data_IF_062698257966
#
_entry.id   IF_062698257966
#
_cell.length_a   1.000
_cell.length_b   1.000
_cell.length_c   1.000
_cell.angle_alpha   90.00
_cell.angle_beta   90.00
_cell.angle_gamma   90.00
#
_symmetry.space_group_name_H-M   'P 1'
#
loop_
_entity.id
_entity.type
_entity.pdbx_description
1 polymer ?
#
# COMPACT_ATOMS: atom_id res chain seq x y z
N UNK A 1 19.29 -59.43 -17.85
CA UNK A 1 18.08 -58.58 -17.55
C UNK A 1 17.08 -58.81 -16.39
N UNK A 2 16.43 -58.04 -15.91
CA UNK A 2 16.45 -56.90 -15.89
C UNK A 2 16.77 -55.68 -14.89
N UNK A 3 17.30 -54.30 -15.38
CA UNK A 3 17.64 -53.22 -15.02
C UNK A 3 17.49 -52.71 -13.88
N UNK A 4 17.84 -52.74 -12.63
CA UNK A 4 17.06 -51.42 -11.56
C UNK A 4 16.88 -50.28 -11.90
N UNK A 5 16.13 -49.69 -12.51
CA UNK A 5 15.74 -47.76 -12.59
C UNK A 5 15.91 -47.33 -11.40
N UNK A 6 17.26 -46.74 -11.02
CA UNK A 6 16.93 -45.71 -9.82
C UNK A 6 16.27 -44.61 -10.52
N UNK A 7 15.40 -44.48 -10.11
CA UNK A 7 14.23 -42.96 -9.74
C UNK A 7 15.17 -42.38 -8.93
N UNK A 8 16.03 -41.53 -9.89
CA UNK A 8 16.72 -40.29 -9.17
C UNK A 8 15.41 -38.47 -8.84
N UNK A 9 14.62 -38.85 -8.42
CA UNK A 9 13.90 -37.96 -7.43
C UNK A 9 14.41 -36.85 -7.52
N UNK A 10 14.71 -35.57 -8.42
CA UNK A 10 14.83 -34.80 -8.49
C UNK A 10 14.77 -34.01 -7.46
N UNK A 11 15.01 -33.68 -6.49
CA UNK A 11 14.98 -33.09 -5.21
C UNK A 11 15.42 -31.62 -5.94
N UNK A 12 14.00 -30.68 -6.69
CA UNK A 12 14.20 -29.24 -6.65
C UNK A 12 14.91 -28.54 -5.90
N UNK A 13 15.73 -28.25 -5.97
CA UNK A 13 16.40 -26.90 -5.41
C UNK A 13 16.07 -26.13 -4.50
N UNK A 14 15.77 -26.21 -3.09
CA UNK A 14 15.11 -25.45 -2.34
C UNK A 14 15.79 -24.15 -2.39
N UNK A 15 15.30 -22.71 -3.45
CA UNK A 15 15.95 -22.09 -3.29
C UNK A 15 15.50 -20.93 -2.11
N UNK A 16 16.40 -21.34 -1.39
CA UNK A 16 16.20 -20.09 0.13
C UNK A 16 16.33 -18.76 -0.47
N UNK A 17 14.88 -18.53 0.34
CA UNK A 17 14.48 -16.98 -0.14
C UNK A 17 15.40 -16.46 0.89
N UNK A 18 16.15 -15.24 0.83
CA UNK A 18 16.73 -14.64 1.39
C UNK A 18 15.82 -13.75 1.99
N UNK A 19 15.56 -13.10 3.46
CA UNK A 19 14.70 -12.87 3.87
C UNK A 19 14.80 -10.99 4.00
N UNK A 20 14.74 -9.77 3.59
CA UNK A 20 15.18 -8.55 3.44
C UNK A 20 13.86 -7.78 4.08
N UNK A 21 14.61 -6.74 4.78
CA UNK A 21 14.23 -5.50 5.88
C UNK A 21 13.72 -4.50 4.70
N UNK A 22 12.71 -4.59 4.28
CA UNK A 22 11.83 -3.76 3.36
C UNK A 22 11.23 -2.65 4.47
N UNK A 23 11.14 -0.96 3.57
CA UNK A 23 10.17 -0.17 4.27
C UNK A 23 9.11 0.20 3.14
N UNK A 24 7.78 0.59 3.44
CA UNK A 24 6.51 0.40 2.75
C UNK A 24 5.54 1.09 3.26
N UNK A 25 4.56 1.29 2.91
CA UNK A 25 3.42 1.94 3.50
C UNK A 25 2.32 0.75 3.71
N UNK A 26 1.32 0.40 4.37
CA UNK A 26 0.05 -0.17 4.76
C UNK A 26 -0.65 0.69 4.25
N UNK A 27 -1.63 0.52 2.97
CA UNK A 27 -2.60 0.84 2.87
C UNK A 27 -3.85 -0.07 2.87
N UNK A 28 -5.11 0.27 3.37
CA UNK A 28 -5.88 0.10 3.95
C UNK A 28 -7.16 0.95 3.45
N UNK A 29 -8.07 0.51 2.51
CA UNK A 29 -9.37 0.85 2.31
C UNK A 29 -10.41 0.32 3.24
N UNK A 30 -11.39 0.71 4.21
CA UNK A 30 -12.44 -0.02 5.28
C UNK A 30 -13.53 0.61 4.59
N UNK A 31 -14.37 -0.77 5.16
CA UNK A 31 -16.05 -0.09 4.70
C UNK A 31 -16.78 -0.14 6.14
N UNK A 32 -17.47 0.20 6.20
CA UNK A 32 -17.97 0.47 7.76
C UNK A 32 -20.17 0.49 7.33
N UNK A 33 -20.52 -0.26 7.90
CA UNK A 33 -22.05 0.44 8.26
C UNK A 33 -22.90 -0.76 8.94
N UNK A 34 -24.08 -0.02 9.45
CA UNK A 34 -25.12 -0.56 10.36
C UNK A 34 -25.33 -2.59 9.97
N UNK A 35 -25.26 -2.71 8.99
CA UNK A 35 -25.32 -4.09 8.69
C UNK A 35 -24.14 -4.94 9.21
N UNK A 36 -23.36 -4.75 9.37
CA UNK A 36 -21.65 -5.11 9.46
C UNK A 36 -22.02 -4.84 11.32
N UNK A 37 -22.91 -4.13 12.10
CA UNK A 37 -22.89 -3.81 13.23
C UNK A 37 -21.26 -2.49 13.39
N UNK A 38 -21.40 -2.22 12.53
CA UNK A 38 -19.91 -1.05 12.25
C UNK A 38 -18.60 -2.36 12.19
N UNK A 39 -18.41 -3.20 12.32
CA UNK A 39 -17.19 -4.45 11.71
C UNK A 39 -16.72 -3.42 10.56
N UNK A 40 -15.33 -3.35 10.18
CA UNK A 40 -14.96 -2.80 9.57
C UNK A 40 -14.81 -3.61 8.61
N UNK A 41 -15.24 -4.01 7.18
CA UNK A 41 -14.98 -4.64 5.93
C UNK A 41 -13.60 -4.14 4.98
N UNK A 42 -12.55 -4.90 5.06
CA UNK A 42 -11.68 -4.72 3.94
C UNK A 42 -11.85 -4.84 2.46
N UNK A 43 -12.33 -3.80 1.73
CA UNK A 43 -12.20 -3.38 0.69
C UNK A 43 -10.78 -3.65 -0.34
N UNK A 44 -9.95 -3.25 0.48
CA UNK A 44 -8.34 -3.20 -0.22
C UNK A 44 -7.71 -2.92 0.73
N UNK A 45 -6.68 -3.91 0.53
CA UNK A 45 -5.47 -4.29 1.56
C UNK A 45 -3.97 -4.41 0.88
N UNK A 46 -3.14 -3.54 0.76
CA UNK A 46 -2.22 -3.42 0.09
C UNK A 46 -0.81 -2.55 0.82
N UNK A 47 0.67 -3.51 0.33
CA UNK A 47 2.00 -2.25 0.68
C UNK A 47 2.01 -1.77 -0.80
N UNK A 48 2.23 -0.50 0.03
CA UNK A 48 3.29 0.41 -1.17
C UNK A 48 4.39 0.78 -1.29
N UNK A 49 5.38 1.07 -2.15
CA UNK A 49 6.66 1.15 -1.62
C UNK A 49 6.79 2.64 -1.72
N UNK A 50 6.17 3.40 -1.71
CA UNK A 50 6.59 4.90 -1.89
C UNK A 50 5.15 5.67 -1.78
N UNK A 51 5.62 6.98 -0.46
CA UNK A 51 4.36 7.76 -0.10
C UNK A 51 3.63 8.01 -1.29
N UNK A 52 3.59 8.37 -2.29
CA UNK A 52 3.41 8.71 -3.61
C UNK A 52 2.32 8.37 -4.14
N UNK A 53 2.58 6.74 -4.42
CA UNK A 53 2.09 5.58 -4.48
C UNK A 53 0.56 5.63 -4.32
N UNK A 54 0.81 5.48 -2.49
CA UNK A 54 -0.24 5.60 -1.44
C UNK A 54 -1.12 6.52 -1.49
N UNK A 55 -0.55 7.95 -1.56
CA UNK A 55 -1.73 9.14 -1.77
C UNK A 55 -2.37 8.99 -2.81
N UNK A 56 -1.77 8.67 -4.01
CA UNK A 56 -2.31 8.21 -5.18
C UNK A 56 -3.31 7.62 -5.12
N UNK A 57 -3.60 6.09 -4.99
CA UNK A 57 -4.17 4.93 -4.75
C UNK A 57 -5.37 5.49 -3.71
N UNK A 58 -5.42 6.81 -2.75
CA UNK A 58 -6.35 7.49 -2.13
C UNK A 58 -7.23 8.00 -2.95
N UNK A 59 -6.32 9.25 -3.90
CA UNK A 59 -6.84 10.20 -4.99
C UNK A 59 -7.93 9.34 -6.07
N UNK A 60 -7.42 7.98 -6.69
CA UNK A 60 -7.61 7.30 -7.69
C UNK A 60 -8.94 6.78 -6.83
N UNK A 61 -9.36 6.25 -5.81
CA UNK A 61 -10.14 6.01 -5.30
C UNK A 61 -11.61 7.01 -4.63
N UNK A 62 -11.19 8.27 -4.41
CA UNK A 62 -11.99 9.39 -4.10
C UNK A 62 -12.50 9.36 -5.53
N UNK A 63 -11.94 9.49 -6.91
CA UNK A 63 -12.57 10.15 -7.62
C UNK A 63 -13.49 9.11 -8.58
N UNK A 64 -13.23 7.96 -8.68
CA UNK A 64 -13.94 6.44 -8.40
C UNK A 64 -15.64 6.47 -7.74
N UNK A 65 -15.11 7.42 -6.38
CA UNK A 65 -16.22 7.07 -5.62
C UNK A 65 -17.58 7.33 -5.73
N UNK A 66 -17.79 8.33 -7.03
CA UNK A 66 -19.55 8.34 -7.48
C UNK A 66 -20.38 7.24 -7.64
N UNK A 67 -19.93 6.63 -7.48
CA UNK A 67 -20.60 4.86 -7.36
C UNK A 67 -21.26 5.03 -5.83
N UNK A 68 -20.88 5.37 -4.93
CA UNK A 68 -21.34 5.14 -3.84
C UNK A 68 -22.47 5.63 -2.79
N UNK A 69 -23.36 6.50 -4.04
CA UNK A 69 -24.18 7.09 -3.34
C UNK A 69 -23.75 8.64 -2.27
N UNK A 70 -23.16 9.14 -2.87
CA UNK A 70 -22.27 10.04 -1.66
C UNK A 70 -23.29 11.05 -1.89
N UNK A 71 -22.91 12.16 -0.83
CA UNK A 71 -24.12 13.60 -0.80
C UNK A 71 -23.26 14.39 -1.15
N UNK A 72 -23.73 15.47 -2.15
CA UNK A 72 -23.50 16.65 -2.52
C UNK A 72 -22.42 17.05 -1.61
N UNK A 73 -22.10 16.81 0.14
CA UNK A 73 -21.26 17.74 0.92
C UNK A 73 -20.02 16.54 0.71
N UNK A 74 -20.08 15.34 0.71
CA UNK A 74 -19.67 14.52 0.64
C UNK A 74 -18.40 14.31 -0.73
N UNK A 75 -18.81 14.54 -1.65
CA UNK A 75 -18.69 14.68 -2.78
C UNK A 75 -17.68 15.83 -3.47
N UNK A 76 -18.08 17.46 -2.94
CA UNK A 76 -17.57 18.16 -2.62
C UNK A 76 -15.95 18.09 -1.45
N UNK A 77 -16.23 17.36 -0.57
CA UNK A 77 -14.93 16.94 0.54
C UNK A 77 -13.57 16.11 -0.30
N UNK A 78 -14.67 15.20 -1.14
CA UNK A 78 -13.84 14.14 -1.96
C UNK A 78 -12.80 15.08 -2.85
N UNK A 79 -13.55 15.27 -3.73
CA UNK A 79 -13.28 16.43 -4.34
C UNK A 79 -11.84 17.17 -4.25
N UNK A 80 -12.45 18.01 -2.90
CA UNK A 80 -11.08 19.27 -2.19
C UNK A 80 -9.89 18.16 -1.95
N UNK A 81 -10.26 17.25 -1.48
CA UNK A 81 -9.20 16.84 -1.13
C UNK A 81 -8.12 15.92 -2.04
N UNK A 82 -8.64 15.71 -2.88
CA UNK A 82 -8.13 14.61 -4.36
C UNK A 82 -7.22 15.45 -5.18
N UNK A 83 -7.97 16.88 -5.13
CA UNK A 83 -7.39 17.93 -6.52
C UNK A 83 -7.46 19.39 -5.85
N UNK A 84 -7.75 19.83 -5.00
CA UNK A 84 -7.44 20.97 -3.99
C UNK A 84 -6.43 20.92 -2.95
N UNK A 85 -5.60 20.12 -2.37
CA UNK A 85 -4.22 20.28 -2.01
C UNK A 85 -4.71 19.24 -0.54
N UNK A 86 -5.91 18.94 -0.24
CA UNK A 86 -6.00 17.82 1.06
C UNK A 86 -4.88 16.42 0.85
N UNK A 87 -4.33 16.47 -0.08
CA UNK A 87 -3.16 15.13 -0.33
C UNK A 87 -1.85 15.67 0.02
N UNK A 88 -1.47 16.91 -0.64
CA UNK A 88 -0.03 17.97 -0.08
C UNK A 88 0.25 18.05 1.35
N UNK A 89 -1.01 17.67 2.42
CA UNK A 89 -0.86 17.07 3.52
C UNK A 89 -0.34 15.74 4.24
N UNK A 90 -1.21 15.20 3.22
CA UNK A 90 -1.38 13.87 3.63
C UNK A 90 0.26 12.78 3.19
N UNK A 91 0.78 13.70 2.19
CA UNK A 91 1.83 13.22 1.45
C UNK A 91 2.90 13.76 2.47
N UNK A 92 2.89 15.19 2.95
CA UNK A 92 4.06 15.68 4.05
C UNK A 92 3.99 15.12 5.46
N UNK A 93 3.04 14.07 5.74
CA UNK A 93 2.43 13.32 7.11
C UNK A 93 3.29 11.76 6.76
N UNK A 94 3.08 11.41 5.76
CA UNK A 94 4.36 10.14 5.29
C UNK A 94 5.46 10.34 5.37
N UNK A 95 5.98 11.96 4.69
CA UNK A 95 7.95 12.49 4.58
C UNK A 95 8.20 12.21 5.82
N UNK A 96 7.26 12.64 6.84
CA UNK A 96 7.57 12.60 8.42
C UNK A 96 7.83 11.33 9.04
N UNK A 97 6.99 10.17 8.31
CA UNK A 97 7.02 8.96 8.85
C UNK A 97 5.54 8.74 10.18
N UNK A 98 4.58 9.97 9.88
CA UNK A 98 3.37 10.11 10.56
C UNK A 98 2.48 9.13 9.78
N UNK A 99 1.25 8.83 9.88
CA UNK A 99 0.25 8.00 9.07
C UNK A 99 -1.04 9.11 8.80
N UNK A 100 -1.47 8.73 7.51
CA UNK A 100 -2.75 9.69 7.23
C UNK A 100 -3.69 8.90 6.86
N UNK A 101 -4.52 9.63 6.49
CA UNK A 101 -5.81 9.14 5.76
C UNK A 101 -6.72 10.06 5.33
N UNK A 102 -7.97 9.45 4.91
CA UNK A 102 -9.24 10.42 4.82
C UNK A 102 -10.52 9.17 5.14
N UNK A 103 -11.77 10.15 5.37
CA UNK A 103 -12.63 9.51 5.96
C UNK A 103 -13.96 10.17 4.90
N UNK A 104 -14.80 9.32 4.26
CA UNK A 104 -15.96 9.65 3.62
C UNK A 104 -17.18 8.85 4.02
N UNK A 105 -18.32 9.65 4.36
CA UNK A 105 -19.20 9.20 5.08
C UNK A 105 -20.69 9.53 4.10
N UNK A 106 -20.94 8.07 3.85
CA UNK A 106 -22.28 7.62 2.94
C UNK A 106 -23.83 7.96 3.88
N UNK A 107 -24.33 7.69 2.81
CA UNK A 107 -25.60 7.71 3.23
C UNK A 107 -26.22 6.56 4.25
N UNK A 108 -27.18 6.88 4.88
CA UNK A 108 -27.65 5.41 6.10
C UNK A 108 -26.61 5.04 7.05
N UNK A 109 -25.67 5.91 7.56
CA UNK A 109 -24.80 5.51 8.73
C UNK A 109 -23.49 5.18 7.88
N UNK A 110 -23.78 4.50 6.96
CA UNK A 110 -21.96 3.83 6.62
C UNK A 110 -20.76 4.71 6.24
N UNK A 111 -20.11 4.41 6.19
CA UNK A 111 -18.78 5.27 6.02
C UNK A 111 -17.76 4.61 5.07
N UNK A 112 -16.41 5.46 4.77
CA UNK A 112 -15.52 4.23 4.21
C UNK A 112 -14.08 5.13 4.73
N UNK A 113 -13.02 4.87 5.28
CA UNK A 113 -12.20 5.02 6.08
C UNK A 113 -10.64 4.30 4.92
N UNK A 114 -10.01 5.44 4.33
CA UNK A 114 -8.68 5.08 3.62
C UNK A 114 -7.39 5.50 5.04
N UNK A 115 -6.74 4.81 4.97
CA UNK A 115 -5.49 4.89 6.05
C UNK A 115 -4.07 4.38 5.35
N UNK A 116 -3.51 5.05 5.36
CA UNK A 116 -1.58 4.86 5.19
C UNK A 116 -0.96 4.76 6.70
N UNK A 117 -0.29 3.77 6.41
CA UNK A 117 0.61 3.31 7.85
C UNK A 117 2.36 3.38 7.16
N UNK A 118 3.04 4.27 7.58
CA UNK A 118 4.89 3.59 7.01
C UNK A 118 4.47 2.47 7.96
N UNK A 119 5.13 1.35 7.49
CA UNK A 119 5.99 0.94 8.29
C UNK A 119 7.35 -0.23 7.68
N UNK A 120 8.02 -1.00 8.74
CA UNK A 120 8.82 -2.09 8.60
C UNK A 120 8.53 -3.20 8.40
N UNK A 121 8.43 -4.07 7.14
CA UNK A 121 8.72 -5.64 7.01
C UNK A 121 9.53 -6.29 6.40
N UNK A 122 9.14 -7.52 6.80
CA UNK A 122 10.06 -8.60 5.89
C UNK A 122 9.15 -8.94 4.45
N UNK A 123 10.56 -8.88 3.47
CA UNK A 123 9.78 -9.41 2.62
C UNK A 123 11.37 -10.53 2.05
N UNK A 124 10.34 -11.68 1.98
CA UNK A 124 10.80 -12.86 0.98
C UNK A 124 11.09 -12.88 0.20
N UNK A 125 10.73 -11.99 -1.24
CA UNK A 125 11.18 -12.10 -2.55
C UNK A 125 12.87 -12.36 -2.61
N UNK A 126 12.97 -12.95 -3.43
CA UNK A 126 14.17 -13.36 -3.92
C UNK A 126 15.01 -12.37 -5.32
N UNK A 127 14.36 -11.54 -5.33
CA UNK A 127 14.73 -10.44 -6.69
C UNK A 127 15.42 -9.26 -6.09
N UNK A 128 15.32 -8.82 -4.30
CA UNK A 128 15.45 -7.42 -4.16
C UNK A 128 16.72 -7.30 -3.61
N UNK A 129 17.65 -7.92 -4.15
CA UNK A 129 19.50 -7.61 -3.79
C UNK A 129 19.74 -6.55 -4.49
N UNK A 130 18.71 -5.72 -5.33
CA UNK A 130 19.48 -4.99 -6.23
C UNK A 130 19.80 -3.45 -5.22
N UNK A 131 20.48 -3.14 -3.87
CA UNK A 131 20.90 -1.98 -3.10
C UNK A 131 21.59 -1.33 -4.34
N UNK A 132 20.99 -0.46 -4.35
CA UNK A 132 21.57 0.79 -5.05
C UNK A 132 23.19 1.11 -4.15
N UNK A 133 24.38 1.00 -4.71
CA UNK A 133 24.97 1.21 -3.74
C UNK A 133 25.01 2.83 -4.08
N UNK A 134 25.90 3.59 -2.84
CA UNK A 134 26.21 4.93 -2.88
C UNK A 134 27.16 5.17 -3.75
N UNK A 135 26.68 6.47 -4.16
CA UNK A 135 27.81 6.81 -5.77
C UNK A 135 28.67 7.46 -4.82
N UNK A 136 29.91 7.03 -5.47
CA UNK A 136 31.20 7.34 -5.03
C UNK A 136 31.59 8.75 -5.01
N UNK A 137 31.31 9.45 -4.08
CA UNK A 137 31.65 10.89 -4.26
C UNK A 137 33.04 11.36 -4.91
N UNK A 138 32.98 11.55 -6.11
CA UNK A 138 34.48 12.07 -6.56
C UNK A 138 35.10 12.59 -5.54
N UNK A 139 36.22 12.82 -5.00
CA UNK A 139 37.10 13.30 -4.74
C UNK A 139 37.99 13.86 -5.91
N UNK A 140 38.19 14.99 -6.19
CA UNK A 140 39.28 15.87 -7.00
C UNK A 140 40.17 16.22 -6.02
N UNK A 141 40.86 15.66 -6.71
CA UNK A 141 42.52 15.31 -6.25
C UNK A 141 43.28 17.12 -7.39
N UNK A 142 44.31 18.29 -6.89
CA UNK A 142 45.02 18.67 -6.79
C UNK A 142 43.90 20.45 -6.79
#
# INVERSE_FOLDING_TARGET
MPAVIGRSTMRTPFTLLQPAVERGYRFEALRYGPATGFVPEPVVLRIMATPQEAVRAIRVQLRANHLFGLTPRELIRAHHWADRGGWVQALGALHRGEPCGFTLLLRGGRHIEWHVRPLTYVSLDARTHHRTAPRPVAQKSA
#
